data_IF_054950695575
#
_entry.id   IF_054950695575
#
_cell.length_a   1.000
_cell.length_b   1.000
_cell.length_c   1.000
_cell.angle_alpha   90.00
_cell.angle_beta   90.00
_cell.angle_gamma   90.00
#
_symmetry.space_group_name_H-M   'P 1'
#
loop_
_entity.id
_entity.type
_entity.pdbx_description
1 polymer ?
#
# COMPACT_ATOMS: atom_id res chain seq x y z
N UNK A 1 0.61 10.08 22.38
CA UNK A 1 0.41 8.96 21.44
C UNK A 1 1.48 8.90 20.67
N UNK A 2 2.15 7.79 20.31
CA UNK A 2 3.33 7.89 19.56
C UNK A 2 3.03 7.80 18.54
N UNK A 3 3.41 8.70 17.34
CA UNK A 3 3.47 8.78 15.82
C UNK A 3 3.40 7.27 14.83
N UNK A 4 4.32 6.22 15.71
CA UNK A 4 3.74 4.97 15.05
C UNK A 4 2.22 4.58 15.39
N UNK A 5 1.62 4.41 16.67
CA UNK A 5 0.76 3.84 16.72
C UNK A 5 -0.42 4.65 15.40
N UNK A 6 -0.26 5.56 15.21
CA UNK A 6 -1.47 6.51 14.20
C UNK A 6 -0.89 6.24 13.15
N UNK A 7 -0.04 5.76 12.61
CA UNK A 7 0.23 5.00 11.04
C UNK A 7 0.06 3.64 10.71
N UNK A 8 0.23 2.90 12.14
CA UNK A 8 -0.76 1.46 12.20
C UNK A 8 -2.31 1.87 11.80
N UNK A 9 -2.71 2.31 12.42
CA UNK A 9 -4.07 2.73 12.52
C UNK A 9 -4.87 3.40 10.93
N UNK A 10 -4.01 4.16 10.61
CA UNK A 10 -4.15 5.09 9.22
C UNK A 10 -4.16 4.04 7.98
N UNK A 11 -3.09 2.98 7.91
CA UNK A 11 -2.57 1.94 7.13
C UNK A 11 -3.90 1.02 7.25
N UNK A 12 -4.29 0.79 8.51
CA UNK A 12 -5.23 -0.48 8.69
C UNK A 12 -6.53 0.16 8.42
N UNK A 13 -6.78 1.55 8.67
CA UNK A 13 -8.58 1.86 7.87
C UNK A 13 -8.74 2.00 6.22
N UNK A 14 -7.39 2.07 5.97
CA UNK A 14 -6.95 2.06 4.20
C UNK A 14 -6.85 0.39 3.56
N UNK A 15 -6.30 0.09 4.18
CA UNK A 15 -5.97 -1.36 3.64
C UNK A 15 -6.76 -2.06 2.77
N UNK A 16 -7.83 -2.32 2.80
CA UNK A 16 -8.93 -3.08 1.79
C UNK A 16 -9.39 -1.78 0.57
N UNK A 17 -9.50 -0.92 0.61
CA UNK A 17 -9.63 -0.08 -0.27
C UNK A 17 -8.01 0.07 -1.13
N UNK A 18 -6.96 0.10 -0.61
CA UNK A 18 -5.72 0.04 -1.21
C UNK A 18 -5.34 -1.10 -2.04
N UNK A 19 -6.26 -2.56 -1.75
CA UNK A 19 -6.49 -3.44 -2.14
C UNK A 19 -6.90 -3.66 -3.61
N UNK A 20 -8.31 -3.21 -3.13
CA UNK A 20 -9.39 -3.21 -4.80
C UNK A 20 -8.46 -2.10 -5.45
N UNK A 21 -8.20 -0.86 -5.28
CA UNK A 21 -7.31 -0.04 -6.13
C UNK A 21 -6.15 -0.48 -6.62
N UNK A 22 -5.25 -1.21 -6.04
CA UNK A 22 -3.98 -1.35 -6.87
C UNK A 22 -4.24 -3.02 -7.51
N UNK A 23 -5.64 -3.80 -7.37
CA UNK A 23 -5.63 -5.01 -8.54
C UNK A 23 -6.63 -4.50 -9.19
N UNK A 24 -6.95 -3.26 -9.42
CA UNK A 24 -7.90 -2.62 -10.53
C UNK A 24 -6.56 -1.56 -11.42
N UNK A 25 -5.67 -1.16 -10.53
CA UNK A 25 -4.46 -0.54 -11.39
C UNK A 25 -3.75 -1.25 -11.98
N UNK A 26 -3.19 -2.75 -11.43
CA UNK A 26 -2.23 -3.08 -11.78
C UNK A 26 -1.25 -2.91 -11.64
N UNK A 27 -0.86 -1.69 -10.76
CA UNK A 27 0.26 -1.36 -10.12
C UNK A 27 0.39 -0.70 -8.88
N UNK A 28 1.09 -1.04 -7.93
CA UNK A 28 1.25 -0.22 -6.57
C UNK A 28 2.28 0.54 -6.12
N UNK A 29 2.22 1.18 -5.71
CA UNK A 29 3.64 2.25 -4.84
C UNK A 29 3.35 3.15 -4.30
N UNK A 30 4.24 3.96 -3.53
CA UNK A 30 3.52 4.18 -2.05
C UNK A 30 3.28 5.83 -2.67
N UNK A 31 3.59 6.44 -3.53
CA UNK A 31 3.27 7.98 -3.77
C UNK A 31 1.86 7.75 -4.53
N UNK A 32 1.61 6.63 -4.83
CA UNK A 32 0.12 6.18 -5.45
C UNK A 32 -0.74 6.05 -3.95
N UNK A 33 -0.18 5.84 -3.08
CA UNK A 33 -1.38 5.44 -1.66
C UNK A 33 -0.99 6.88 -1.12
N UNK A 34 -0.67 7.90 -1.11
CA UNK A 34 -0.05 9.14 -0.47
C UNK A 34 -0.97 9.96 -1.26
N UNK A 35 -1.30 9.62 -2.65
CA UNK A 35 -1.78 10.43 -3.57
C UNK A 35 -3.62 10.06 -3.05
N UNK A 36 -3.77 8.77 -3.03
CA UNK A 36 -5.16 8.33 -3.26
C UNK A 36 -6.22 8.19 -1.77
N UNK A 37 -5.04 8.32 -0.65
CA UNK A 37 -5.84 8.63 0.86
C UNK A 37 -5.55 9.33 1.20
N UNK A 38 -4.83 10.65 0.82
CA UNK A 38 -3.95 11.80 1.38
C UNK A 38 -3.51 11.66 2.51
N UNK A 39 -2.48 10.31 2.36
CA UNK A 39 -1.95 10.05 3.92
C UNK A 39 -0.15 10.51 4.18
N UNK A 40 0.41 10.24 4.80
CA UNK A 40 1.76 10.49 5.15
C UNK A 40 2.39 9.20 4.71
N UNK A 41 4.02 9.60 4.09
CA UNK A 41 4.91 8.46 3.94
C UNK A 41 4.79 7.18 4.51
N UNK A 42 4.60 7.37 5.93
CA UNK A 42 4.92 6.14 6.79
C UNK A 42 3.71 5.39 6.42
N UNK A 43 1.92 5.89 6.63
CA UNK A 43 0.95 5.19 6.21
C UNK A 43 1.43 4.52 5.23
N UNK A 44 1.40 5.04 4.61
CA UNK A 44 1.47 4.56 2.62
C UNK A 44 2.26 3.31 2.45
N UNK A 45 3.85 3.96 3.10
CA UNK A 45 4.56 2.61 3.35
C UNK A 45 4.06 1.84 3.79
N UNK A 46 3.50 1.66 4.91
CA UNK A 46 2.71 0.58 5.62
C UNK A 46 1.99 -0.13 5.05
N UNK A 47 1.00 0.04 4.26
CA UNK A 47 -0.12 -0.24 3.45
C UNK A 47 0.61 -1.13 2.23
N UNK A 48 1.53 -0.56 1.55
CA UNK A 48 2.75 -1.21 0.98
C UNK A 48 3.08 -2.74 1.36
N UNK A 49 3.52 -2.74 2.63
CA UNK A 49 4.60 -3.36 3.43
C UNK A 49 3.44 -4.46 3.51
N UNK A 50 2.20 -4.30 4.06
CA UNK A 50 1.13 -5.17 4.18
C UNK A 50 0.56 -6.03 2.79
N UNK A 51 0.58 -5.42 1.80
CA UNK A 51 0.19 -5.86 0.58
C UNK A 51 1.27 -6.54 -0.46
N UNK A 52 2.32 -6.75 0.48
CA UNK A 52 3.27 -7.62 -0.06
C UNK A 52 3.87 -8.65 0.91
N UNK A 53 3.59 -8.43 1.83
CA UNK A 53 2.98 -9.59 3.18
C UNK A 53 2.26 -10.87 3.10
N UNK A 54 0.89 -9.59 2.49
CA UNK A 54 -0.29 -10.88 2.32
C UNK A 54 -0.21 -11.28 0.73
N UNK A 55 1.02 -11.57 -0.12
CA UNK A 55 1.00 -11.65 -1.26
C UNK A 55 -0.10 -11.18 -2.26
N UNK A 56 -0.02 -9.95 -1.95
CA UNK A 56 -1.04 -9.09 -3.65
C UNK A 56 -0.74 -8.26 -4.35
N UNK A 57 0.56 -7.85 -3.80
CA UNK A 57 2.11 -7.51 -4.55
C UNK A 57 3.14 -8.05 -4.62
N UNK A 58 3.88 -7.85 -5.20
CA UNK A 58 5.42 -8.48 -6.06
C UNK A 58 6.52 -7.59 -4.86
N UNK A 59 7.41 -8.01 -4.90
CA UNK A 59 8.55 -7.63 -3.91
C UNK A 59 8.82 -6.24 -4.71
N UNK A 60 10.24 -4.83 -4.07
CA UNK A 60 10.39 -3.93 -4.74
C UNK A 60 11.68 -4.45 -5.19
N UNK A 61 11.12 -4.15 -6.90
CA UNK A 61 12.54 -4.33 -8.11
C UNK A 61 13.08 -2.82 -8.17
N UNK A 62 13.31 -2.15 -7.20
CA UNK A 62 13.37 -0.89 -7.52
C UNK A 62 12.97 0.51 -8.21
N UNK A 63 13.35 0.59 -9.66
CA UNK A 63 12.32 1.87 -9.80
C UNK A 63 11.37 1.35 -11.08
N UNK A 64 10.75 0.43 -10.97
CA UNK A 64 9.30 -0.08 -11.23
C UNK A 64 8.53 -0.47 -10.20
N UNK A 65 7.25 -0.08 -10.33
CA UNK A 65 6.01 -0.23 -9.87
C UNK A 65 5.89 -1.38 -9.80
N UNK A 66 5.80 -2.03 -8.13
CA UNK A 66 5.45 -3.51 -7.95
C UNK A 66 4.44 -4.24 -8.38
N UNK A 67 4.21 -5.49 -9.29
CA UNK A 67 3.57 -6.37 -9.91
C UNK A 67 2.55 -6.88 -8.69
N UNK A 68 1.62 -6.38 -9.64
CA UNK A 68 0.00 -7.51 -8.83
C UNK A 68 0.18 -9.12 -9.00
N UNK A 69 0.32 -9.97 -7.98
CA UNK A 69 -0.13 -11.19 -7.81
C UNK A 69 -1.09 -11.63 -7.92
N UNK A 70 -1.86 -10.87 -7.79
CA UNK A 70 -3.51 -11.46 -7.84
C UNK A 70 -4.17 -11.23 -9.26
N UNK A 71 -4.57 -11.84 -9.68
CA UNK A 71 -5.94 -11.38 -10.79
C UNK A 71 -7.18 -11.32 -9.97
N UNK A 72 -8.28 -10.28 -10.65
CA UNK A 72 -9.25 -10.03 -10.20
C UNK A 72 -10.54 -11.19 -10.31
#
# INVERSE_FOLDING_TARGET
MSGKYLSDEIAEKHYEEAKEFVIAMQAASVSMMQRRFRIGYMSAAKIIDRLEENGIIGPYEGSKPRKILIQK
#
